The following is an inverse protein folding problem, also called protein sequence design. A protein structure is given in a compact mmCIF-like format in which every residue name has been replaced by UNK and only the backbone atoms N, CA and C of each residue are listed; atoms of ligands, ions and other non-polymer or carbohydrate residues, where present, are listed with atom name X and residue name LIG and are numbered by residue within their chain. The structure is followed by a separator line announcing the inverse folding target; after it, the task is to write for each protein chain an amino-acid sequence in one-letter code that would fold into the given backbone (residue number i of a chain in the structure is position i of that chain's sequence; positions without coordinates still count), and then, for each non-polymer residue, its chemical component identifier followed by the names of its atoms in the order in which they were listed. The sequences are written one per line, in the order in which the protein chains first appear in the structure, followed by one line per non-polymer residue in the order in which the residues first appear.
data_IF_141606824604
#
_entry.id   IF_141606824604
#
_cell.length_a   1.000
_cell.length_b   1.000
_cell.length_c   1.000
_cell.angle_alpha   90.00
_cell.angle_beta   90.00
_cell.angle_gamma   90.00
#
_symmetry.space_group_name_H-M   'P 1'
#
loop_
_entity.id
_entity.type
_entity.pdbx_description
1 polymer ?
#
# COMPACT_ATOMS: atom_id res chain seq x y z
N UNK A 1 13.84 4.01 -6.46
CA UNK A 1 13.21 2.89 -6.00
C UNK A 1 13.92 2.82 -4.48
N UNK A 2 13.28 1.65 -3.88
CA UNK A 2 13.55 1.49 -2.37
C UNK A 2 14.76 0.27 -2.72
N UNK A 3 15.74 -0.04 -2.42
CA UNK A 3 16.64 -1.27 -2.27
C UNK A 3 15.66 -2.40 -1.45
N UNK A 4 16.24 -3.53 -1.54
CA UNK A 4 15.96 -4.11 -0.41
C UNK A 4 17.08 -4.66 0.91
N UNK A 5 16.25 -3.74 1.47
CA UNK A 5 17.40 -3.68 3.05
C UNK A 5 17.18 -4.02 4.12
N UNK A 6 16.90 -4.84 4.80
CA UNK A 6 16.21 -5.08 5.71
C UNK A 6 16.80 -4.53 7.15
N UNK A 7 17.53 -4.65 6.99
CA UNK A 7 17.94 -3.67 8.38
C UNK A 7 18.44 -2.46 8.24
N UNK A 8 17.96 -1.36 7.31
CA UNK A 8 16.98 -0.39 7.15
C UNK A 8 15.53 -0.65 7.41
N UNK A 9 15.29 -1.38 7.05
CA UNK A 9 13.47 -1.31 7.71
C UNK A 9 13.63 -2.06 9.36
N UNK A 10 14.45 -2.83 9.46
CA UNK A 10 14.77 -2.78 11.08
C UNK A 10 14.72 -1.29 11.85
N UNK A 11 15.57 -0.53 11.49
CA UNK A 11 15.84 0.98 11.72
C UNK A 11 14.97 1.63 11.97
N UNK A 12 13.63 1.75 11.02
CA UNK A 12 13.00 2.66 10.67
C UNK A 12 11.61 1.77 11.83
N UNK A 13 11.75 0.99 11.88
CA UNK A 13 10.55 -0.02 13.21
C UNK A 13 10.91 0.70 14.28
N UNK A 14 12.47 0.58 14.17
CA UNK A 14 12.97 0.84 16.04
C UNK A 14 12.77 2.53 16.45
N UNK A 15 12.96 3.21 15.11
CA UNK A 15 12.80 4.82 15.31
C UNK A 15 11.01 4.99 15.71
N UNK A 16 10.30 4.21 14.89
CA UNK A 16 8.64 4.51 15.36
C UNK A 16 8.24 3.81 16.28
N UNK A 17 9.31 3.14 17.05
CA UNK A 17 9.05 2.91 19.07
C UNK A 17 8.33 1.36 18.59
N UNK A 18 8.72 0.54 17.46
CA UNK A 18 8.37 -0.94 17.82
C UNK A 18 10.08 -1.35 17.93
N UNK A 19 9.90 -2.60 19.19
CA UNK A 19 10.67 -3.39 19.70
C UNK A 19 11.00 -4.90 19.81
N UNK A 20 11.75 -5.40 19.06
CA UNK A 20 11.47 -6.97 19.19
C UNK A 20 11.11 -7.61 20.39
N UNK A 21 10.16 -7.90 20.73
CA UNK A 21 9.58 -8.97 21.48
C UNK A 21 10.17 -10.58 21.36
N UNK A 22 9.95 -11.31 22.75
CA UNK A 22 10.50 -12.33 23.07
C UNK A 22 10.35 -13.48 22.00
N UNK A 23 9.00 -13.56 21.56
CA UNK A 23 8.71 -14.46 19.94
C UNK A 23 9.57 -13.77 19.06
N UNK A 24 10.51 -13.08 18.80
CA UNK A 24 11.24 -12.06 17.37
C UNK A 24 10.10 -10.96 17.07
N UNK A 25 8.88 -11.46 17.35
CA UNK A 25 7.78 -10.07 17.16
C UNK A 25 7.71 -9.33 17.64
N UNK A 26 7.82 -7.78 16.79
CA UNK A 26 7.89 -6.53 17.32
C UNK A 26 6.74 -6.05 18.02
N UNK A 27 6.77 -5.31 19.28
CA UNK A 27 5.75 -4.63 19.62
C UNK A 27 5.66 -3.44 20.33
N UNK A 28 4.67 -2.42 20.38
CA UNK A 28 4.77 -1.25 20.85
C UNK A 28 3.43 -1.05 21.59
N UNK A 29 3.12 -0.11 23.08
CA UNK A 29 2.46 -0.28 23.40
C UNK A 29 1.46 -1.22 23.79
N UNK A 30 1.86 -2.26 24.41
CA UNK A 30 1.44 -3.83 24.88
C UNK A 30 0.53 -4.49 23.37
N UNK A 31 0.99 -3.41 22.21
CA UNK A 31 0.63 -4.50 20.74
C UNK A 31 1.47 -5.17 19.85
N UNK A 32 1.27 -6.44 19.75
CA UNK A 32 2.13 -6.95 19.06
C UNK A 32 1.70 -6.17 17.04
N UNK A 33 3.05 -6.40 16.42
CA UNK A 33 3.23 -5.67 15.23
C UNK A 33 2.80 -7.08 14.10
N UNK A 34 1.34 -7.64 14.07
CA UNK A 34 0.90 -7.93 13.17
C UNK A 34 -0.13 -7.21 11.99
N UNK A 35 0.06 -7.77 10.45
CA UNK A 35 -0.28 -7.37 9.81
C UNK A 35 -1.42 -8.60 9.23
N UNK A 36 -2.87 -8.21 8.84
CA UNK A 36 -3.15 -9.18 7.56
C UNK A 36 -3.22 -8.44 6.52
N UNK A 37 -2.88 -9.68 5.55
CA UNK A 37 -2.63 -9.17 4.52
C UNK A 37 -4.09 -9.93 3.48
N UNK A 38 -4.63 -8.61 2.82
CA UNK A 38 -6.08 -9.62 1.96
C UNK A 38 -5.74 -9.71 0.76
N UNK A 39 -5.57 -10.66 0.00
CA UNK A 39 -5.43 -11.03 -1.33
C UNK A 39 -6.41 -12.16 -1.75
N UNK A 40 -6.29 -12.04 -3.39
CA UNK A 40 -7.27 -13.13 -4.09
C UNK A 40 -6.72 -14.12 -4.02
N UNK A 41 -7.04 -15.27 -4.16
CA UNK A 41 -6.51 -16.61 -4.94
C UNK A 41 -5.69 -16.60 -6.03
N UNK A 42 -4.71 -16.10 -6.71
CA UNK A 42 -4.12 -16.54 -8.14
C UNK A 42 -2.47 -17.35 -7.62
N UNK A 43 -2.46 -17.80 -8.89
CA UNK A 43 -0.82 -18.76 -8.57
C UNK A 43 -0.01 -17.72 -8.56
N UNK A 44 -0.13 -16.84 -8.95
CA UNK A 44 1.35 -15.73 -8.80
C UNK A 44 1.61 -15.40 -6.92
N UNK A 45 0.14 -15.37 -6.26
CA UNK A 45 0.04 -15.34 -4.81
C UNK A 45 1.23 -16.51 -3.99
N UNK A 46 0.30 -17.65 -4.37
CA UNK A 46 0.60 -18.89 -3.86
C UNK A 46 2.21 -19.00 -3.68
N UNK A 47 2.92 -18.31 -4.64
CA UNK A 47 4.28 -18.54 -4.53
C UNK A 47 4.57 -17.37 -3.73
N UNK A 48 4.38 -16.30 -3.65
CA UNK A 48 4.63 -15.06 -2.94
C UNK A 48 4.62 -15.03 -1.38
N UNK A 49 3.15 -15.52 -1.60
CA UNK A 49 3.01 -15.66 0.19
C UNK A 49 3.72 -16.19 0.93
N UNK A 50 4.37 -17.31 0.68
CA UNK A 50 5.46 -17.43 1.63
C UNK A 50 6.47 -17.16 1.71
N UNK A 51 7.08 -16.40 0.77
CA UNK A 51 8.18 -15.48 1.07
C UNK A 51 8.09 -14.37 1.58
N UNK A 52 6.85 -13.86 1.17
CA UNK A 52 6.34 -12.39 2.13
C UNK A 52 6.07 -12.86 3.29
N UNK A 53 5.55 -13.62 3.93
CA UNK A 53 5.13 -14.20 5.34
C UNK A 53 7.15 -13.87 6.03
N UNK A 54 7.90 -15.05 5.04
CA UNK A 54 9.46 -15.16 5.55
C UNK A 54 10.42 -13.25 5.87
N UNK A 55 9.88 -12.68 4.64
CA UNK A 55 10.72 -11.84 4.42
C UNK A 55 10.29 -10.61 5.62
N UNK A 56 9.27 -10.39 6.14
CA UNK A 56 8.33 -9.98 6.83
C UNK A 56 8.64 -10.33 8.64
N UNK A 57 8.73 -11.44 8.32
CA UNK A 57 9.54 -11.89 9.81
C UNK A 57 10.83 -11.44 10.40
N UNK A 58 11.51 -11.50 8.49
CA UNK A 58 12.91 -11.33 9.35
C UNK A 58 13.05 -9.83 9.97
N UNK A 59 11.79 -8.75 9.74
CA UNK A 59 12.10 -7.66 10.37
C UNK A 59 11.26 -7.34 11.64
N UNK A 60 10.77 -8.54 12.00
CA UNK A 60 9.82 -8.55 13.26
C UNK A 60 8.42 -8.46 13.02
N UNK A 61 8.17 -8.45 11.97
CA UNK A 61 6.97 -8.59 11.51
C UNK A 61 5.75 -10.10 11.01
N UNK A 62 4.65 -10.20 12.21
CA UNK A 62 3.94 -11.30 11.64
C UNK A 62 2.98 -10.88 10.51
N UNK A 63 3.31 -11.23 9.68
CA UNK A 63 2.14 -11.45 8.39
C UNK A 63 1.10 -12.41 8.28
N UNK A 64 0.03 -12.25 8.49
CA UNK A 64 -1.32 -13.29 7.87
C UNK A 64 -1.83 -12.78 7.09
N UNK A 65 -1.69 -13.52 6.12
CA UNK A 65 -2.64 -13.81 4.67
C UNK A 65 -4.37 -14.17 5.27
N UNK A 66 -4.92 -13.37 4.16
CA UNK A 66 -6.38 -13.53 4.40
C UNK A 66 -6.51 -13.74 2.92
N UNK A 67 -6.83 -15.07 2.36
CA UNK A 67 -7.23 -15.58 1.06
C UNK A 67 -8.58 -15.72 0.43
N UNK A 68 -9.39 -15.02 -0.04
CA UNK A 68 -10.86 -14.73 -0.60
C UNK A 68 -10.96 -14.71 -1.77
N UNK A 69 -11.86 -14.95 -2.26
CA UNK A 69 -12.02 -14.27 -3.89
C UNK A 69 -12.19 -12.80 -4.17
N UNK A 70 -12.18 -12.74 -5.36
CA UNK A 70 -11.86 -11.41 -6.01
C UNK A 70 -13.22 -10.07 -5.47
N UNK A 71 -14.18 -11.36 -5.82
CA UNK A 71 -15.60 -9.68 -4.98
C UNK A 71 -15.42 -9.86 -3.70
N UNK A 72 -15.01 -10.54 -2.51
CA UNK A 72 -14.75 -10.32 -1.33
C UNK A 72 -13.73 -9.66 -0.95
N UNK A 73 -12.15 -9.59 -1.61
CA UNK A 73 -11.28 -9.15 -1.31
C UNK A 73 -11.93 -7.59 -2.00
N UNK A 74 -12.93 -7.27 -3.02
CA UNK A 74 -13.26 -5.87 -2.91
C UNK A 74 -14.14 -5.40 -1.77
N UNK A 75 -15.18 -6.03 -1.31
CA UNK A 75 -15.84 -5.93 -0.41
C UNK A 75 -15.35 -5.71 1.01
N UNK A 76 -14.51 -6.23 1.25
CA UNK A 76 -13.59 -6.29 2.37
C UNK A 76 -12.91 -5.05 2.45
N UNK A 77 -12.17 -4.88 1.50
CA UNK A 77 -11.18 -3.37 1.21
C UNK A 77 -12.11 -2.23 1.28
N UNK A 78 -13.60 -2.15 0.81
CA UNK A 78 -14.18 -1.34 1.12
C UNK A 78 -14.69 -0.81 2.05
N UNK A 79 -14.57 -2.24 3.77
CA UNK A 79 -15.14 -2.21 4.31
C UNK A 79 -14.25 -1.93 5.61
N UNK A 80 -12.72 -1.07 5.29
CA UNK A 80 -11.89 -1.22 6.01
C UNK A 80 -10.92 -2.60 6.92
N UNK A 81 -12.06 -3.20 6.41
CA UNK A 81 -11.28 -4.68 7.54
C UNK A 81 -9.29 -5.30 6.86
N UNK A 82 -8.87 -4.59 7.03
CA UNK A 82 -7.50 -5.12 6.53
C UNK A 82 -6.12 -4.14 6.81
N UNK A 83 -5.24 -4.76 7.02
CA UNK A 83 -3.93 -3.64 6.85
C UNK A 83 -3.18 -3.34 5.68
N UNK A 84 -3.37 -4.51 4.95
CA UNK A 84 -2.54 -4.60 3.66
C UNK A 84 -3.70 -5.65 2.46
N UNK A 85 -3.61 -4.56 1.79
CA UNK A 85 -4.30 -5.39 0.25
C UNK A 85 -3.54 -5.58 -1.14
N UNK A 86 -3.55 -6.66 -1.48
CA UNK A 86 -2.73 -6.96 -2.46
C UNK A 86 -3.93 -7.44 -3.86
N UNK A 87 -3.94 -6.72 -5.02
CA UNK A 87 -4.66 -6.76 -5.77
C UNK A 87 -4.11 -5.95 -7.36
N UNK A 88 -4.89 -6.16 -8.18
CA UNK A 88 -4.00 -5.52 -9.25
C UNK A 88 -5.26 -4.81 -9.99
N UNK A 89 -5.58 -3.49 -10.35
CA UNK A 89 -6.07 -2.78 -11.64
C UNK A 89 -6.05 -3.19 -12.95
N UNK A 90 -7.33 -2.81 -13.78
CA UNK A 90 -6.68 -3.16 -15.05
C UNK A 90 -5.93 -2.13 -16.04
N UNK A 91 -5.51 -2.40 -17.10
CA UNK A 91 -4.20 -1.66 -17.61
C UNK A 91 -5.39 -0.23 -18.14
N UNK A 92 -4.98 1.12 -17.69
CA UNK A 92 -5.61 2.22 -18.12
C UNK A 92 -4.51 2.65 -19.20
N UNK A 93 -6.21 3.87 -19.79
CA UNK A 93 -5.76 4.45 -20.75
C UNK A 93 -5.07 5.75 -20.53
N UNK A 94 -5.30 5.99 -19.44
CA UNK A 94 -5.05 7.72 -19.33
C UNK A 94 -4.66 7.43 -17.88
N UNK A 95 -3.55 7.77 -16.86
CA UNK A 95 -3.23 8.11 -15.83
C UNK A 95 -4.03 8.50 -14.26
N UNK A 96 -5.01 9.93 -15.19
CA UNK A 96 -6.22 10.23 -14.66
C UNK A 96 -6.61 9.27 -13.62
N UNK A 97 -7.43 8.60 -14.45
CA UNK A 97 -8.39 7.46 -13.95
C UNK A 97 -7.62 6.57 -12.85
N UNK A 98 -6.74 6.31 -12.69
CA UNK A 98 -6.18 5.91 -11.50
C UNK A 98 -5.49 6.51 -10.30
N UNK A 99 -4.81 8.15 -10.97
CA UNK A 99 -4.68 8.82 -9.46
C UNK A 99 -6.00 9.53 -9.22
N UNK A 100 -6.98 9.51 -9.47
CA UNK A 100 -8.40 10.18 -9.20
C UNK A 100 -8.83 9.40 -7.79
N UNK A 101 -8.41 7.63 -7.28
CA UNK A 101 -8.71 6.93 -6.46
C UNK A 101 -7.91 7.59 -5.36
N UNK A 102 -6.61 8.66 -5.53
CA UNK A 102 -5.79 8.68 -4.65
C UNK A 102 -5.96 10.80 -4.12
N UNK A 103 -7.27 11.41 -4.71
CA UNK A 103 -7.75 12.40 -4.69
C UNK A 103 -8.81 12.57 -3.50
N UNK A 104 -8.30 13.34 -2.32
CA UNK A 104 -8.49 13.30 -1.04
C UNK A 104 -10.32 13.07 -0.74
N UNK A 105 -11.23 13.62 -1.28
CA UNK A 105 -12.42 13.51 -1.21
C UNK A 105 -12.92 12.09 -1.67
N UNK A 106 -12.02 11.63 -2.69
CA UNK A 106 -12.71 10.34 -3.10
C UNK A 106 -11.57 8.90 -2.30
N UNK A 107 -10.48 9.16 -1.87
CA UNK A 107 -9.98 7.83 -0.76
C UNK A 107 -10.42 7.95 0.43
N UNK A 108 -11.81 8.04 0.46
CA UNK A 108 -12.23 7.98 1.84
C UNK A 108 -11.66 6.17 2.29
N UNK A 109 -11.93 4.76 1.57
CA UNK A 109 -11.55 3.78 2.15
C UNK A 109 -10.28 3.49 2.60
N UNK A 110 -9.13 4.68 2.10
CA UNK A 110 -7.66 4.19 2.49
C UNK A 110 -7.35 5.05 3.49
N UNK A 111 -8.26 6.01 3.66
CA UNK A 111 -8.26 7.37 4.55
C UNK A 111 -6.84 8.49 4.07
N UNK A 112 -6.71 8.16 2.76
CA UNK A 112 -5.32 9.05 2.30
C UNK A 112 -6.15 10.39 1.97
N UNK A 113 -4.72 11.42 2.75
CA UNK A 113 -5.26 12.88 2.68
C UNK A 113 -3.90 13.68 2.68
N UNK A 114 -3.66 14.40 1.05
CA UNK A 114 -2.88 14.98 0.84
C UNK A 114 -3.30 16.41 -0.59
N UNK A 115 -2.73 17.23 0.56
CA UNK A 115 -2.72 18.50 -0.47
C UNK A 115 -2.20 19.21 -1.43
N UNK A 116 -1.14 18.54 -1.73
CA UNK A 116 -0.44 19.23 -2.81
C UNK A 116 -0.71 17.60 -3.92
N UNK A 117 -1.08 16.37 -3.54
CA UNK A 117 -1.50 15.37 -4.49
C UNK A 117 -2.90 16.17 -5.06
N UNK A 118 -4.01 16.70 -4.55
CA UNK A 118 -4.73 16.89 -4.77
C UNK A 118 -4.94 18.15 -5.81
N UNK A 119 -3.82 19.20 -5.27
CA UNK A 119 -3.40 20.47 -6.34
C UNK A 119 -3.18 19.45 -7.58
N UNK A 120 -2.37 18.53 -7.43
CA UNK A 120 -1.40 18.20 -9.06
C UNK A 120 -2.47 17.59 -9.73
N UNK A 121 -3.40 16.87 -8.78
CA UNK A 121 -4.09 16.25 -9.67
C UNK A 121 -5.15 17.27 -10.34
N UNK A 122 -5.57 18.31 -9.67
CA UNK A 122 -6.41 19.52 -10.05
C UNK A 122 -5.62 20.12 -11.02
N UNK A 123 -4.75 20.69 -11.32
CA UNK A 123 -4.14 21.07 -12.08
C UNK A 123 -3.84 20.22 -13.23
N UNK A 124 -3.54 18.97 -13.16
CA UNK A 124 -3.93 18.19 -14.51
C UNK A 124 -4.67 18.02 -15.28
N UNK A 125 -6.31 18.22 -14.27
CA UNK A 125 -7.40 17.86 -14.97
C UNK A 125 -7.63 19.12 -15.59
N UNK A 126 -6.69 20.63 -15.40
CA UNK A 126 -7.02 21.69 -16.17
C UNK A 126 -6.81 21.66 -17.55
N UNK A 127 -5.76 20.77 -17.99
CA UNK A 127 -5.08 20.66 -19.07
C UNK A 127 -5.55 19.65 -20.25
N UNK A 128 -5.92 20.06 -21.27
CA UNK A 128 -5.91 18.89 -22.54
C UNK A 128 -4.79 18.47 -23.30
N UNK A 129 -3.67 19.78 -23.27
CA UNK A 129 -2.81 19.19 -24.22
C UNK A 129 -1.88 18.32 -23.49
N UNK A 130 -1.66 17.00 -24.15
CA UNK A 130 -0.35 15.90 -23.49
C UNK A 130 0.67 16.28 -22.76
N UNK A 131 1.48 17.22 -24.08
CA UNK A 131 2.62 17.55 -23.67
C UNK A 131 2.78 18.32 -22.40
N UNK A 132 1.41 19.38 -22.15
CA UNK A 132 1.65 20.57 -21.53
C UNK A 132 1.28 19.43 -19.71
N UNK A 133 0.28 18.41 -19.75
CA UNK A 133 -0.14 17.57 -18.99
C UNK A 133 1.41 16.41 -18.28
N UNK A 134 1.86 16.16 -19.01
CA UNK A 134 2.90 15.03 -18.70
C UNK A 134 3.62 15.61 -17.54
N UNK A 135 4.44 16.71 -17.46
CA UNK A 135 5.41 17.03 -16.44
C UNK A 135 4.52 17.34 -14.98
N UNK A 136 3.56 17.81 -15.08
CA UNK A 136 2.45 17.58 -13.90
C UNK A 136 2.11 16.18 -13.38
N UNK A 137 1.91 15.43 -14.06
CA UNK A 137 1.96 14.29 -13.64
C UNK A 137 2.83 13.49 -13.01
N UNK A 138 4.32 13.94 -14.24
CA UNK A 138 5.65 13.50 -13.30
C UNK A 138 6.32 13.68 -11.86
N UNK A 139 5.43 14.98 -11.68
CA UNK A 139 5.61 15.59 -10.01
C UNK A 139 4.31 14.91 -9.32
N UNK A 140 3.43 14.39 -9.54
CA UNK A 140 2.59 13.66 -8.52
C UNK A 140 2.83 12.55 -8.17
N UNK A 141 3.81 11.77 -9.30
CA UNK A 141 4.05 10.30 -8.37
C UNK A 141 5.36 10.66 -7.99
N UNK A 142 5.96 11.58 -7.73
CA UNK A 142 6.81 12.04 -6.93
C UNK A 142 6.65 12.12 -5.36
N UNK A 143 5.43 12.64 -4.84
CA UNK A 143 4.80 13.03 -3.65
C UNK A 143 4.50 11.81 -3.12
#
# INVERSE_FOLDING_TARGET
PYPYDPAQAKKLLDEAGWKPGADGIRAKDCQRLELTLLVSKKVLNDALIPIAKENWRQIGVLLKPQVVDFNALMAQRKAGNYDLASFSTSTLNDPHDGVWDFYSSEAKESGYHNAEVDKLINAGNAVLDIEQRKPIYHQLYKV
#
